data_IF_854046578649
#
_entry.id   IF_854046578649
#
_cell.length_a   1.000
_cell.length_b   1.000
_cell.length_c   1.000
_cell.angle_alpha   90.00
_cell.angle_beta   90.00
_cell.angle_gamma   90.00
#
_symmetry.space_group_name_H-M   'P 1'
#
loop_
_entity.id
_entity.type
_entity.pdbx_description
1 polymer ?
#
# COMPACT_ATOMS: atom_id res chain seq x y z
N UNK A 1 -0.22 -16.64 -3.29
CA UNK A 1 0.89 -15.26 -2.94
C UNK A 1 1.83 -16.14 -1.55
N UNK A 2 2.75 -16.23 -2.18
CA UNK A 2 3.84 -16.21 -0.62
C UNK A 2 4.34 -14.55 -0.15
N UNK A 3 3.67 -14.74 1.07
CA UNK A 3 4.17 -13.64 1.78
C UNK A 3 5.55 -13.69 2.04
N UNK A 4 7.02 -13.35 1.81
CA UNK A 4 8.18 -13.42 2.54
C UNK A 4 8.22 -12.63 3.53
N UNK A 5 8.44 -12.91 4.99
CA UNK A 5 8.53 -12.04 6.12
C UNK A 5 9.85 -11.32 6.28
N UNK A 6 9.59 -9.96 6.19
CA UNK A 6 10.40 -9.17 6.00
C UNK A 6 10.72 -8.40 7.48
N UNK A 7 11.79 -8.54 7.90
CA UNK A 7 11.83 -7.91 9.20
C UNK A 7 11.74 -6.56 9.19
N UNK A 8 11.41 -5.39 10.42
CA UNK A 8 11.43 -4.46 10.38
C UNK A 8 12.79 -3.94 10.95
N UNK A 9 13.90 -3.87 9.51
CA UNK A 9 14.67 -2.74 9.80
C UNK A 9 14.11 -1.77 9.97
N UNK A 10 14.42 -0.81 11.46
CA UNK A 10 14.35 0.31 11.29
C UNK A 10 15.69 1.53 11.05
N UNK A 11 16.14 0.76 10.16
CA UNK A 11 17.58 1.33 9.60
C UNK A 11 17.32 0.94 7.74
N UNK A 12 16.12 1.38 6.87
CA UNK A 12 16.61 1.32 5.79
C UNK A 12 18.20 1.90 4.92
N UNK A 13 18.53 0.86 4.70
CA UNK A 13 19.81 2.08 3.97
C UNK A 13 19.23 2.48 2.68
N UNK A 14 18.89 3.80 2.70
CA UNK A 14 18.19 4.53 1.26
C UNK A 14 19.17 3.69 0.08
N UNK A 15 20.70 3.56 0.06
CA UNK A 15 21.25 2.90 -1.45
C UNK A 15 21.17 1.41 -1.32
N UNK A 16 20.93 1.01 -0.34
CA UNK A 16 20.54 -0.36 0.01
C UNK A 16 19.10 -1.10 -1.16
N UNK A 17 18.09 0.05 -0.40
CA UNK A 17 16.26 0.10 -0.80
C UNK A 17 16.52 0.33 -2.29
N UNK A 18 17.13 1.02 -2.30
CA UNK A 18 17.58 1.63 -4.23
C UNK A 18 17.94 0.69 -5.17
N UNK A 19 18.93 0.00 -4.74
CA UNK A 19 19.75 -0.93 -5.46
C UNK A 19 18.55 -2.48 -5.09
N UNK A 20 17.93 -2.84 -4.53
CA UNK A 20 16.94 -4.12 -4.23
C UNK A 20 16.17 -3.88 -5.39
N UNK A 21 15.32 -2.41 -4.99
CA UNK A 21 14.33 -1.77 -6.38
C UNK A 21 14.60 -1.95 -7.01
N UNK A 22 16.10 -1.83 -7.82
CA UNK A 22 16.46 -1.59 -9.08
C UNK A 22 16.50 -3.22 -10.00
N UNK A 23 17.31 -4.14 -8.78
CA UNK A 23 17.80 -4.96 -9.58
C UNK A 23 16.06 -5.90 -9.35
N UNK A 24 15.17 -6.20 -8.79
CA UNK A 24 14.11 -6.46 -8.46
C UNK A 24 13.57 -6.06 -9.86
N UNK A 25 13.68 -4.47 -10.32
CA UNK A 25 12.69 -3.83 -11.45
C UNK A 25 13.55 -4.73 -12.55
N UNK A 26 14.51 -4.80 -13.17
CA UNK A 26 15.58 -5.32 -14.09
C UNK A 26 15.30 -6.91 -14.27
N UNK A 27 15.13 -7.28 -13.18
CA UNK A 27 14.18 -9.54 -12.99
C UNK A 27 12.89 -9.08 -13.78
N UNK A 28 12.16 -8.54 -13.22
CA UNK A 28 10.49 -8.27 -13.45
C UNK A 28 10.68 -7.86 -15.40
N UNK A 29 11.85 -6.68 -15.74
CA UNK A 29 12.17 -6.34 -16.83
C UNK A 29 12.06 -7.88 -17.96
N UNK A 30 13.01 -8.38 -17.48
CA UNK A 30 14.29 -9.42 -18.14
C UNK A 30 12.73 -10.70 -18.64
N UNK A 31 11.97 -11.19 -17.73
CA UNK A 31 10.92 -11.96 -17.77
C UNK A 31 9.23 -11.63 -17.65
N UNK A 32 9.49 -10.04 -18.52
CA UNK A 32 8.09 -10.01 -18.59
C UNK A 32 6.88 -10.01 -17.81
N UNK A 33 7.23 -9.85 -16.24
CA UNK A 33 6.07 -10.02 -15.34
C UNK A 33 6.09 -8.50 -14.46
N UNK A 34 4.86 -8.35 -13.56
CA UNK A 34 5.03 -7.24 -12.72
C UNK A 34 5.09 -7.70 -11.07
N UNK A 35 5.43 -7.10 -10.06
CA UNK A 35 5.88 -7.40 -8.68
C UNK A 35 4.92 -6.08 -8.13
N UNK A 36 4.49 -6.57 -7.04
CA UNK A 36 3.88 -4.90 -6.25
C UNK A 36 5.01 -5.38 -5.25
N UNK A 37 5.25 -4.20 -4.59
CA UNK A 37 6.80 -4.02 -3.14
C UNK A 37 5.39 -3.11 -2.28
N UNK A 38 5.84 -3.95 -1.41
CA UNK A 38 5.60 -3.15 0.05
C UNK A 38 6.97 -3.04 1.15
N UNK A 39 6.50 -1.24 1.27
CA UNK A 39 7.58 -0.67 2.19
C UNK A 39 7.29 -0.38 3.54
N UNK A 40 7.32 -1.04 4.26
CA UNK A 40 6.74 -0.66 5.45
C UNK A 40 7.48 -0.02 6.56
N UNK A 41 7.05 1.56 6.90
CA UNK A 41 8.09 2.08 8.04
C UNK A 41 7.15 2.81 8.87
N UNK A 42 7.81 2.21 9.92
CA UNK A 42 7.08 2.97 10.82
C UNK A 42 7.57 4.67 11.34
N UNK A 43 6.46 4.86 12.06
CA UNK A 43 5.95 6.19 12.23
C UNK A 43 5.60 6.71 13.58
N UNK A 44 6.08 7.90 14.26
CA UNK A 44 5.19 8.39 15.17
C UNK A 44 4.12 8.47 15.45
N UNK A 45 3.11 8.47 16.38
CA UNK A 45 1.95 8.71 16.58
C UNK A 45 1.37 9.91 16.12
N UNK A 46 0.59 9.71 14.91
CA UNK A 46 0.00 11.43 14.51
C UNK A 46 -1.75 10.97 14.31
N UNK A 47 -2.32 12.35 14.31
CA UNK A 47 -3.79 11.90 13.92
C UNK A 47 -4.23 12.09 12.43
N UNK A 48 -4.86 10.62 12.41
CA UNK A 48 -4.97 10.46 10.99
C UNK A 48 -6.18 11.21 9.78
N UNK A 49 -6.63 12.17 10.35
CA UNK A 49 -7.47 12.98 10.01
C UNK A 49 -6.65 14.51 9.54
N UNK A 50 -5.91 14.80 10.67
CA UNK A 50 -4.77 16.30 10.33
C UNK A 50 -3.64 15.56 8.73
N UNK A 51 -3.42 14.31 8.82
CA UNK A 51 -2.76 13.98 7.81
C UNK A 51 -3.60 13.82 6.75
N UNK A 52 -4.69 13.40 6.57
CA UNK A 52 -5.68 13.91 5.21
C UNK A 52 -5.75 14.71 4.68
N UNK A 53 -6.23 16.07 5.71
CA UNK A 53 -5.81 17.33 5.84
C UNK A 53 -4.60 17.93 4.95
N UNK A 54 -3.70 17.60 5.46
CA UNK A 54 -2.22 17.72 4.57
C UNK A 54 -2.08 17.27 3.44
N UNK A 55 -2.23 16.14 2.98
CA UNK A 55 -1.79 15.36 1.84
C UNK A 55 -3.46 15.03 1.03
N UNK A 56 -4.23 15.84 1.13
CA UNK A 56 -5.27 15.95 0.15
C UNK A 56 -4.92 15.90 -1.46
N UNK A 57 -4.97 15.56 -2.26
CA UNK A 57 -5.44 16.03 -3.48
C UNK A 57 -6.34 15.56 -4.31
N UNK A 58 -6.21 17.10 -5.27
CA UNK A 58 -7.82 16.99 -6.11
C UNK A 58 -7.65 15.45 -6.73
N UNK A 59 -8.73 14.69 -6.95
CA UNK A 59 -8.71 13.50 -7.57
C UNK A 59 -8.48 12.52 -7.20
N UNK A 60 -7.90 12.21 -5.92
CA UNK A 60 -7.14 11.04 -5.35
C UNK A 60 -8.69 10.57 -4.74
N UNK A 61 -8.29 8.95 -4.97
CA UNK A 61 -9.32 8.45 -3.62
C UNK A 61 -8.55 7.85 -2.38
N UNK A 62 -9.14 8.31 -1.55
CA UNK A 62 -8.94 8.19 -0.29
C UNK A 62 -9.41 7.68 0.83
N UNK A 63 -8.75 6.71 1.41
CA UNK A 63 -10.00 5.85 2.57
C UNK A 63 -9.64 6.06 4.51
N UNK A 64 -10.38 5.99 4.97
CA UNK A 64 -10.63 6.29 6.48
C UNK A 64 -11.11 5.19 7.11
N UNK A 65 -10.52 4.35 7.80
CA UNK A 65 -11.38 3.61 9.15
C UNK A 65 -10.97 3.62 10.12
N UNK A 66 -11.93 3.55 11.35
CA UNK A 66 -11.17 3.75 12.56
C UNK A 66 -12.08 2.64 13.63
N UNK A 67 -11.26 1.90 13.81
CA UNK A 67 -11.99 1.06 15.37
C UNK A 67 -11.35 1.52 16.68
N UNK A 68 -12.55 2.70 17.37
CA UNK A 68 -12.59 3.25 18.65
C UNK A 68 -12.44 2.48 19.35
N UNK A 69 -13.51 1.16 19.29
CA UNK A 69 -12.98 0.25 20.71
C UNK A 69 -11.68 -0.01 21.03
N UNK A 70 -10.72 -0.37 19.44
CA UNK A 70 -9.12 -0.72 19.98
C UNK A 70 -8.29 0.19 20.29
N UNK A 71 -8.84 1.70 19.68
CA UNK A 71 -7.99 2.81 19.42
C UNK A 71 -7.35 2.84 18.05
N UNK A 72 -7.50 1.77 17.05
CA UNK A 72 -6.42 1.85 16.02
C UNK A 72 -7.73 2.55 14.92
N UNK A 73 -6.52 3.20 14.13
CA UNK A 73 -7.22 4.15 13.06
C UNK A 73 -6.23 3.31 11.69
N UNK A 74 -7.30 3.16 10.12
CA UNK A 74 -6.01 3.35 8.72
C UNK A 74 -6.40 4.47 8.69
N UNK A 75 -5.94 5.14 7.53
CA UNK A 75 -5.45 6.50 6.96
C UNK A 75 -4.97 6.26 5.58
N UNK A 76 -5.71 5.55 4.68
CA UNK A 76 -4.89 5.12 3.32
C UNK A 76 -5.22 6.37 2.36
N UNK A 77 -4.21 7.06 1.79
CA UNK A 77 -3.51 8.01 0.80
C UNK A 77 -3.63 7.62 -0.66
N UNK A 78 -4.27 8.02 -1.49
CA UNK A 78 -3.92 7.68 -3.04
C UNK A 78 -4.44 6.09 -3.56
N UNK A 79 -4.55 6.28 -4.30
CA UNK A 79 -4.82 4.51 -5.06
C UNK A 79 -4.06 4.35 -5.89
N UNK A 80 -3.64 2.66 -5.51
CA UNK A 80 -2.29 2.11 -7.05
C UNK A 80 -3.35 1.83 -8.52
N UNK A 81 -4.42 0.66 -7.96
CA UNK A 81 -5.58 0.20 -8.93
C UNK A 81 -6.88 0.53 -8.40
N UNK A 82 -7.74 0.54 -9.48
CA UNK A 82 -9.65 0.43 -8.41
C UNK A 82 -10.03 -0.16 -9.83
N UNK A 83 -10.91 -1.01 -9.02
CA UNK A 83 -11.92 -2.06 -9.78
C UNK A 83 -13.34 -1.28 -9.39
N UNK A 84 -14.24 -1.41 -10.49
CA UNK A 84 -15.34 -1.19 -9.88
C UNK A 84 -16.49 -2.33 -10.98
N UNK A 85 -16.55 -2.79 -9.54
CA UNK A 85 -17.80 -4.06 -9.62
C UNK A 85 -19.29 -3.96 -9.68
N UNK A 86 -20.20 -4.19 -10.64
CA UNK A 86 -21.81 -3.84 -10.20
C UNK A 86 -22.27 -5.24 -10.40
N UNK A 87 -23.30 -5.46 -10.17
CA UNK A 87 -24.25 -6.41 -10.33
C UNK A 87 -24.54 -7.63 -9.44
N UNK A 88 -25.38 -8.53 -9.13
CA UNK A 88 -25.29 -9.73 -8.64
C UNK A 88 -24.36 -10.39 -8.10
N UNK A 89 -23.32 -10.87 -9.12
CA UNK A 89 -21.65 -11.70 -8.88
C UNK A 89 -20.67 -10.85 -8.23
N UNK A 90 -21.40 -9.84 -8.21
CA UNK A 90 -20.17 -8.54 -7.65
C UNK A 90 -19.10 -8.78 -6.47
N UNK A 91 -20.01 -9.55 -5.39
CA UNK A 91 -18.71 -10.09 -4.43
C UNK A 91 -18.09 -11.57 -5.09
N UNK A 92 -18.09 -12.23 -5.77
CA UNK A 92 -17.51 -13.39 -6.45
C UNK A 92 -16.45 -12.77 -7.43
N UNK A 93 -16.63 -11.62 -8.22
CA UNK A 93 -15.85 -10.98 -9.27
C UNK A 93 -14.96 -10.46 -8.67
N UNK A 94 -15.49 -9.77 -7.36
CA UNK A 94 -14.08 -8.96 -6.42
C UNK A 94 -13.10 -9.93 -6.29
N UNK A 95 -12.98 -10.93 -5.79
CA UNK A 95 -12.76 -12.00 -5.19
C UNK A 95 -11.15 -12.43 -6.20
N UNK A 96 -11.80 -11.84 -7.39
CA UNK A 96 -10.60 -12.43 -8.96
C UNK A 96 -9.57 -11.18 -8.70
N UNK A 97 -9.97 -10.15 -8.39
CA UNK A 97 -8.93 -8.96 -8.64
C UNK A 97 -7.95 -9.01 -7.56
#
# INVERSE_FOLDING_TARGET
MTISPCRSHTFVDYKYLNQLLLEIQENCRRHNYSKIVSIPLEIGLVDPLLVFDQFNQKNTINFYFENKSNGEAIAAIDTLDKIEISGKDRFTKSEEF
#
